data_IF_075618662057
#
_entry.id   IF_075618662057
#
_cell.length_a   1.000
_cell.length_b   1.000
_cell.length_c   1.000
_cell.angle_alpha   90.00
_cell.angle_beta   90.00
_cell.angle_gamma   90.00
#
_symmetry.space_group_name_H-M   'P 1'
#
loop_
_entity.id
_entity.type
_entity.pdbx_description
1 polymer ?
#
# COMPACT_ATOMS: atom_id res chain seq x y z
N UNK A 1 7.57 24.25 29.65
CA UNK A 1 6.44 25.75 28.99
C UNK A 1 5.29 25.47 28.97
N UNK A 2 4.90 24.46 28.51
CA UNK A 2 3.39 24.01 28.17
C UNK A 2 2.26 24.16 29.48
N UNK A 3 2.63 23.10 30.16
CA UNK A 3 2.15 22.41 31.08
C UNK A 3 2.20 24.00 32.32
N UNK A 4 3.46 24.36 32.48
CA UNK A 4 3.20 26.19 33.28
C UNK A 4 1.98 26.89 32.89
N UNK A 5 2.00 27.58 31.11
CA UNK A 5 1.24 27.97 30.68
C UNK A 5 -0.40 27.63 30.85
N UNK A 6 -0.81 26.65 31.05
CA UNK A 6 -1.61 25.49 31.42
C UNK A 6 -2.13 26.23 33.05
N UNK A 7 -1.73 25.77 33.21
CA UNK A 7 -1.64 26.10 34.59
C UNK A 7 -1.66 27.43 35.06
N UNK A 8 -1.20 28.11 34.78
CA UNK A 8 -1.14 29.14 35.15
C UNK A 8 -2.71 30.03 33.96
N UNK A 9 -3.18 29.26 33.49
CA UNK A 9 -4.36 30.07 32.54
C UNK A 9 -4.06 31.15 31.57
N UNK A 10 -2.53 30.90 31.01
CA UNK A 10 -2.29 32.11 29.97
C UNK A 10 -1.88 31.52 28.79
N UNK A 11 -1.99 30.27 28.51
CA UNK A 11 -2.29 29.36 27.37
C UNK A 11 -2.47 27.81 27.65
N UNK A 12 -2.68 27.60 25.88
CA UNK A 12 -2.98 25.95 25.83
C UNK A 12 -2.22 25.48 25.09
N UNK A 13 -2.10 24.57 25.29
CA UNK A 13 -0.80 23.53 24.46
C UNK A 13 -1.97 22.91 23.26
N UNK A 14 -1.48 23.10 22.19
CA UNK A 14 -2.65 22.40 20.97
C UNK A 14 -1.71 21.55 19.56
N UNK A 15 -2.20 20.44 19.42
CA UNK A 15 -1.23 19.98 18.23
C UNK A 15 -2.34 19.98 17.16
N UNK A 16 -1.40 20.03 16.10
CA UNK A 16 -1.73 20.38 15.17
C UNK A 16 -1.42 19.69 13.90
N UNK A 17 -2.14 19.21 13.30
CA UNK A 17 -1.81 17.83 12.34
C UNK A 17 -1.16 18.30 11.06
N UNK A 18 0.04 18.04 10.52
CA UNK A 18 0.41 18.77 9.38
C UNK A 18 0.15 17.69 7.85
N UNK A 19 -0.24 16.69 8.53
CA UNK A 19 -0.91 15.77 7.67
C UNK A 19 -2.14 15.89 6.72
N UNK A 20 -1.88 16.33 5.14
CA UNK A 20 -3.37 16.72 4.81
C UNK A 20 -3.88 15.40 4.29
N UNK A 21 -5.59 15.45 4.32
CA UNK A 21 -6.14 14.03 3.66
C UNK A 21 -5.56 13.91 2.58
N UNK A 22 -5.94 12.47 2.19
CA UNK A 22 -5.41 11.99 0.76
C UNK A 22 -6.78 10.83 0.69
N UNK A 23 -6.89 11.12 -1.21
CA UNK A 23 -7.88 9.92 -1.77
C UNK A 23 -7.52 8.35 -1.74
N UNK A 24 -8.18 7.52 -1.58
CA UNK A 24 -8.02 6.18 -1.19
C UNK A 24 -8.30 5.51 -2.52
N UNK A 25 -9.20 5.87 -3.39
CA UNK A 25 -9.77 5.81 -4.76
C UNK A 25 -8.98 6.11 -6.03
N UNK A 26 -9.39 5.70 -6.68
CA UNK A 26 -9.09 5.74 -8.19
C UNK A 26 -10.30 5.83 -9.64
N UNK A 27 -9.95 6.52 -10.27
CA UNK A 27 -10.62 6.43 -11.71
C UNK A 27 -10.20 5.69 -12.55
N UNK A 28 -10.02 4.25 -12.15
CA UNK A 28 -9.71 3.23 -13.57
C UNK A 28 -10.07 2.13 -13.69
N UNK A 29 -9.62 1.13 -15.05
CA UNK A 29 -10.61 -0.15 -15.02
C UNK A 29 -10.34 -0.68 -14.01
N UNK A 30 -8.58 -0.77 -13.53
CA UNK A 30 -7.96 -2.29 -12.95
C UNK A 30 -7.66 -1.57 -11.61
N UNK A 31 -7.46 -2.73 -10.44
CA UNK A 31 -7.31 -2.49 -9.54
C UNK A 31 -8.50 -3.10 -8.41
N UNK A 32 -8.38 -3.21 -6.91
CA UNK A 32 -9.38 -4.01 -6.14
C UNK A 32 -10.38 -2.37 -6.26
N UNK A 33 -11.81 -3.61 -6.29
CA UNK A 33 -12.84 -2.74 -6.11
C UNK A 33 -13.37 -2.61 -4.72
N UNK A 34 -14.08 -1.18 -4.69
CA UNK A 34 -14.80 -0.79 -3.32
C UNK A 34 -15.67 -1.37 -3.48
N UNK A 35 -16.48 -2.14 -2.14
CA UNK A 35 -17.46 -2.66 -1.89
C UNK A 35 -18.52 -1.84 -1.50
N UNK A 36 -18.54 -0.86 -2.05
CA UNK A 36 -19.87 -0.11 -1.74
C UNK A 36 -21.40 0.04 -3.13
N UNK A 37 -22.22 -0.30 -2.78
CA UNK A 37 -23.73 0.86 -3.69
C UNK A 37 -24.11 1.80 -3.26
N UNK A 38 -24.53 2.65 -4.21
CA UNK A 38 -25.31 4.07 -3.26
C UNK A 38 -26.69 3.44 -4.00
N UNK A 39 -27.54 3.35 -2.93
CA UNK A 39 -28.81 3.20 -2.92
C UNK A 39 -29.80 5.01 -2.55
N UNK A 40 -30.43 5.24 -3.74
CA UNK A 40 -30.62 6.68 -3.57
C UNK A 40 -29.74 7.43 -3.06
N UNK A 41 -28.28 7.79 -3.73
CA UNK A 41 -27.18 8.44 -3.24
C UNK A 41 -26.45 7.89 -1.91
N UNK A 42 -27.33 6.97 -1.35
CA UNK A 42 -26.70 7.02 0.11
C UNK A 42 -25.77 5.49 0.05
N UNK A 43 -24.00 5.36 0.57
CA UNK A 43 -23.29 4.80 0.44
C UNK A 43 -24.01 3.55 1.31
N UNK A 44 -23.83 2.12 0.73
CA UNK A 44 -23.97 1.29 1.70
C UNK A 44 -22.93 0.23 1.28
N UNK A 45 -21.96 -0.26 2.37
CA UNK A 45 -21.36 -1.34 2.27
C UNK A 45 -21.58 -3.27 2.18
N UNK A 46 -21.21 -3.20 1.36
CA UNK A 46 -21.90 -4.94 0.75
C UNK A 46 -21.85 -5.44 1.81
N UNK A 47 -22.46 -6.75 2.03
CA UNK A 47 -22.50 -7.87 2.62
C UNK A 47 -21.23 -8.51 2.32
N UNK A 48 -20.82 -9.77 3.72
CA UNK A 48 -20.22 -10.53 3.38
C UNK A 48 -20.09 -11.46 2.08
N UNK A 49 -21.66 -11.85 2.06
CA UNK A 49 -22.30 -12.67 0.91
C UNK A 49 -21.98 -12.42 -0.78
N UNK A 50 -22.02 -11.23 -0.45
CA UNK A 50 -21.96 -10.24 -2.07
C UNK A 50 -20.15 -10.09 -2.42
N UNK A 51 -19.26 -10.87 -1.76
CA UNK A 51 -17.60 -10.06 -1.39
C UNK A 51 -17.44 -11.76 -2.30
N UNK A 52 -16.61 -11.70 -3.31
CA UNK A 52 -15.66 -10.74 -3.73
C UNK A 52 -16.73 -9.65 -4.93
N UNK A 53 -16.56 -8.57 -5.18
CA UNK A 53 -16.76 -7.25 -6.18
C UNK A 53 -15.26 -8.38 -7.38
N UNK A 54 -16.05 -8.12 -7.94
CA UNK A 54 -15.51 -8.82 -9.73
C UNK A 54 -15.40 -7.76 -10.84
N UNK A 55 -14.14 -7.57 -10.97
CA UNK A 55 -13.43 -6.76 -12.47
C UNK A 55 -14.56 -7.28 -13.61
N UNK A 56 -15.39 -6.43 -14.20
CA UNK A 56 -15.61 -7.03 -15.82
C UNK A 56 -14.61 -7.42 -16.75
N UNK A 57 -14.99 -8.63 -17.58
CA UNK A 57 -14.15 -9.24 -17.93
C UNK A 57 -13.78 -8.91 -19.57
N UNK A 58 -12.32 -8.21 -19.71
CA UNK A 58 -12.65 -7.94 -21.02
C UNK A 58 -12.48 -8.74 -22.25
N UNK A 59 -13.27 -8.70 -23.12
CA UNK A 59 -13.11 -9.75 -24.38
C UNK A 59 -11.76 -9.42 -25.30
N UNK A 60 -11.21 -10.22 -25.91
CA UNK A 60 -10.11 -10.16 -26.70
C UNK A 60 -10.39 -9.07 -28.07
N UNK A 61 -9.26 -8.40 -28.20
CA UNK A 61 -9.00 -7.49 -29.18
C UNK A 61 -10.35 -5.61 -28.94
N UNK A 62 -10.68 -5.94 -27.20
CA UNK A 62 -11.55 -5.00 -26.51
C UNK A 62 -10.04 -3.85 -26.06
N UNK A 63 -10.20 -2.68 -25.94
CA UNK A 63 -9.39 -1.99 -25.15
C UNK A 63 -10.38 -1.56 -23.61
N UNK A 64 -9.60 -1.76 -22.06
CA UNK A 64 -10.20 -1.60 -20.96
C UNK A 64 -11.18 -0.06 -21.43
N UNK A 65 -12.20 -0.05 -20.81
CA UNK A 65 -13.08 1.44 -20.79
C UNK A 65 -13.79 2.10 -19.07
N UNK A 66 -13.15 3.01 -18.58
CA UNK A 66 -13.41 3.32 -17.10
C UNK A 66 -14.60 2.64 -17.06
N UNK A 67 -14.39 2.25 -15.88
CA UNK A 67 -15.94 1.18 -15.07
C UNK A 67 -17.39 1.73 -15.36
N UNK A 68 -17.38 3.18 -14.87
CA UNK A 68 -18.59 3.97 -15.02
C UNK A 68 -19.10 4.08 -16.42
N UNK A 69 -18.48 3.62 -17.37
CA UNK A 69 -18.82 3.11 -18.93
C UNK A 69 -19.09 1.95 -18.79
N UNK A 70 -19.36 1.15 -17.99
CA UNK A 70 -19.86 -0.37 -18.15
C UNK A 70 -21.24 -0.79 -17.26
N UNK A 71 -21.95 -0.45 -17.95
CA UNK A 71 -23.53 -0.36 -17.18
C UNK A 71 -23.77 -1.51 -16.64
N UNK A 72 -23.14 -2.54 -17.41
CA UNK A 72 -23.24 -3.72 -16.63
C UNK A 72 -22.72 -4.30 -15.09
N UNK A 73 -22.11 -3.09 -15.12
CA UNK A 73 -21.15 -3.49 -13.76
C UNK A 73 -21.72 -2.01 -12.40
N UNK A 74 -21.83 -1.20 -13.62
CA UNK A 74 -22.48 -0.05 -12.41
C UNK A 74 -23.96 0.11 -12.53
N UNK A 75 -24.53 0.06 -12.99
CA UNK A 75 -26.22 -0.72 -12.74
C UNK A 75 -26.64 -1.84 -12.34
N UNK A 76 -26.66 -1.53 -10.78
CA UNK A 76 -27.48 -3.04 -10.13
C UNK A 76 -29.32 -2.88 -10.23
N UNK A 77 -29.68 -1.77 -9.92
CA UNK A 77 -30.96 -2.00 -10.05
C UNK A 77 -31.36 0.26 -10.42
N UNK A 78 -32.61 0.35 -10.60
CA UNK A 78 -33.24 1.91 -11.19
C UNK A 78 -32.63 3.01 -10.21
N UNK A 79 -32.41 2.33 -8.69
CA UNK A 79 -32.40 3.50 -7.73
C UNK A 79 -31.03 2.90 -6.77
N UNK A 80 -30.10 1.86 -7.45
CA UNK A 80 -28.98 1.49 -7.23
C UNK A 80 -27.78 1.23 -7.64
N UNK A 81 -26.71 1.80 -7.78
CA UNK A 81 -25.63 1.84 -8.71
C UNK A 81 -24.49 1.59 -7.70
N UNK A 82 -23.68 0.79 -8.42
CA UNK A 82 -22.35 0.41 -7.92
C UNK A 82 -20.98 1.49 -7.93
N UNK A 83 -20.50 1.59 -6.79
CA UNK A 83 -19.00 2.20 -6.74
C UNK A 83 -17.93 1.50 -8.01
N UNK A 84 -17.85 2.63 -9.01
CA UNK A 84 -16.85 2.61 -9.98
C UNK A 84 -16.02 2.87 -9.98
N UNK A 85 -15.36 3.35 -8.79
CA UNK A 85 -13.53 3.61 -8.47
C UNK A 85 -12.98 2.25 -7.71
N UNK A 86 -11.65 2.67 -7.98
CA UNK A 86 -11.12 1.26 -7.37
C UNK A 86 -10.10 1.95 -6.30
N UNK A 87 -9.39 1.08 -5.12
CA UNK A 87 -8.87 1.22 -4.27
C UNK A 87 -7.24 1.55 -4.82
N UNK A 88 -6.39 2.62 -4.26
CA UNK A 88 -5.28 2.97 -4.73
C UNK A 88 -4.24 1.95 -4.81
N UNK A 89 -3.31 1.56 -5.15
CA UNK A 89 -2.24 0.25 -5.50
C UNK A 89 -1.65 -0.01 -3.80
N UNK A 90 -1.72 1.40 -3.08
CA UNK A 90 -1.07 1.32 -2.11
C UNK A 90 -1.85 0.75 -0.70
N UNK A 91 -3.33 0.70 -0.94
CA UNK A 91 -4.01 0.07 -0.01
C UNK A 91 -3.75 -1.25 -0.21
N UNK A 92 -3.70 -1.73 -1.21
CA UNK A 92 -3.88 -3.39 -1.59
C UNK A 92 -2.25 -4.04 -0.81
N UNK A 93 -1.78 -3.15 -1.29
CA UNK A 93 -0.16 -3.25 -0.59
C UNK A 93 0.47 -3.04 0.26
N UNK A 94 -0.77 -2.51 1.28
CA UNK A 94 -0.66 -2.03 2.49
C UNK A 94 -0.47 -2.63 3.47
N UNK A 95 -0.81 -3.89 3.51
CA UNK A 95 -1.13 -5.32 4.83
C UNK A 95 -0.44 -6.26 3.84
N UNK A 96 0.29 -6.43 2.89
CA UNK A 96 0.65 -7.35 2.63
C UNK A 96 1.49 -8.37 2.69
N UNK A 97 2.33 -7.66 3.95
CA UNK A 97 3.64 -8.27 4.84
C UNK A 97 2.56 -9.43 5.73
N UNK A 98 1.24 -8.35 6.56
CA UNK A 98 0.63 -9.44 7.25
C UNK A 98 0.22 -10.82 6.63
N UNK A 99 -1.03 -10.13 5.30
CA UNK A 99 -1.11 -11.02 4.75
C UNK A 99 -0.33 -12.66 4.29
N UNK A 100 1.00 -12.76 4.13
CA UNK A 100 1.96 -13.84 4.07
C UNK A 100 2.26 -14.15 5.06
N UNK A 101 2.01 -14.17 6.38
CA UNK A 101 1.81 -14.78 7.13
C UNK A 101 0.40 -16.12 7.47
N UNK A 102 -0.21 -15.79 6.75
CA UNK A 102 -1.27 -16.82 6.43
C UNK A 102 -1.96 -17.18 5.59
N UNK A 103 -0.51 -17.16 4.00
CA UNK A 103 -1.02 -17.01 2.64
C UNK A 103 -1.77 -18.69 2.17
N UNK A 104 -1.92 -19.39 2.90
CA UNK A 104 -2.53 -20.31 3.03
C UNK A 104 -3.77 -20.70 3.41
N UNK A 105 -3.52 -19.67 3.85
CA UNK A 105 -5.21 -19.83 4.31
C UNK A 105 -6.52 -19.21 3.89
N UNK A 106 -7.60 -19.85 3.77
CA UNK A 106 -8.46 -19.22 3.03
C UNK A 106 -9.52 -18.87 3.46
N UNK A 107 -9.71 -19.25 4.81
CA UNK A 107 -11.44 -18.86 5.47
C UNK A 107 -10.70 -17.61 6.17
N UNK A 108 -9.43 -16.97 6.42
CA UNK A 108 -9.70 -15.70 7.18
C UNK A 108 -8.33 -14.97 6.56
N UNK A 109 -8.81 -14.00 6.62
CA UNK A 109 -6.96 -12.85 5.90
C UNK A 109 -6.14 -12.75 6.63
N UNK A 110 -5.86 -13.19 8.26
CA UNK A 110 -5.28 -13.42 8.91
C UNK A 110 -5.58 -14.47 10.17
N UNK A 111 -4.35 -15.07 10.81
CA UNK A 111 -4.71 -15.91 11.66
C UNK A 111 -3.47 -15.80 12.78
N UNK A 112 -3.38 -17.16 13.44
CA UNK A 112 -2.62 -17.32 14.48
C UNK A 112 -1.06 -16.86 14.45
N UNK A 113 -0.86 -17.72 13.19
CA UNK A 113 0.62 -17.27 12.30
C UNK A 113 1.22 -16.01 12.56
N UNK A 114 -0.19 -15.09 12.41
CA UNK A 114 0.00 -13.42 11.80
C UNK A 114 0.29 -12.82 13.68
N UNK A 115 0.08 -13.00 14.79
CA UNK A 115 0.45 -12.87 15.54
C UNK A 115 1.89 -13.31 15.98
N UNK A 116 2.32 -14.27 15.78
CA UNK A 116 3.49 -14.90 15.97
C UNK A 116 4.67 -13.87 14.90
N UNK A 117 4.23 -13.82 13.77
CA UNK A 117 5.03 -13.37 13.22
C UNK A 117 5.38 -11.61 13.13
N UNK A 118 4.62 -11.01 13.59
CA UNK A 118 4.44 -9.83 13.64
C UNK A 118 4.55 -8.68 15.21
N UNK A 119 5.03 -7.70 14.88
CA UNK A 119 5.79 -6.50 14.17
C UNK A 119 6.66 -7.16 13.54
N UNK A 120 6.58 -7.15 11.78
CA UNK A 120 8.17 -7.39 11.30
C UNK A 120 9.57 -7.06 12.13
N UNK A 121 10.34 -7.88 12.15
CA UNK A 121 11.66 -7.36 12.52
C UNK A 121 12.48 -6.52 12.01
N UNK A 122 12.69 -6.58 10.99
CA UNK A 122 13.06 -5.79 9.66
C UNK A 122 12.74 -5.32 8.61
N UNK A 123 12.39 -3.98 8.30
CA UNK A 123 11.83 -3.84 6.74
C UNK A 123 12.27 -3.21 6.02
N UNK A 124 12.70 -3.89 4.83
CA UNK A 124 14.13 -3.23 4.10
C UNK A 124 13.42 -2.56 2.55
N UNK A 125 13.58 -1.07 2.28
CA UNK A 125 13.02 -0.75 0.69
C UNK A 125 13.95 1.16 0.84
N UNK A 126 12.95 1.43 -0.11
CA UNK A 126 13.85 2.78 -0.74
C UNK A 126 13.00 3.74 0.45
N UNK A 127 13.55 4.80 0.66
CA UNK A 127 13.54 6.58 1.65
C UNK A 127 12.07 6.85 0.94
N UNK A 128 11.72 6.76 -0.61
CA UNK A 128 10.87 7.27 -1.18
C UNK A 128 9.34 6.61 -0.91
N UNK A 129 9.00 5.40 -0.42
CA UNK A 129 8.17 4.55 0.36
C UNK A 129 7.70 5.23 1.63
N UNK A 130 8.58 6.49 1.85
CA UNK A 130 7.98 7.13 3.64
C UNK A 130 6.69 8.09 3.61
N UNK A 131 6.67 8.45 2.75
CA UNK A 131 5.55 8.99 2.15
C UNK A 131 4.65 8.06 1.31
N UNK A 132 4.71 7.01 1.04
CA UNK A 132 3.92 6.65 -0.30
C UNK A 132 3.74 4.99 0.75
N UNK A 133 4.47 3.93 0.54
CA UNK A 133 3.82 2.82 1.15
C UNK A 133 3.60 2.64 2.36
N UNK A 134 4.75 3.25 3.34
CA UNK A 134 5.15 2.77 4.62
C UNK A 134 4.11 3.78 5.60
N UNK A 135 3.39 5.06 4.75
CA UNK A 135 2.19 5.76 5.38
C UNK A 135 0.92 5.17 5.10
N UNK A 136 0.58 4.48 4.71
CA UNK A 136 -0.34 3.40 4.18
C UNK A 136 -0.39 1.94 4.68
N UNK A 137 0.96 1.57 4.71
CA UNK A 137 1.29 0.43 6.04
C UNK A 137 1.00 0.75 7.37
N UNK A 138 1.60 1.46 7.96
CA UNK A 138 1.25 2.42 9.01
C UNK A 138 -0.13 2.55 9.30
N UNK A 139 -0.96 3.46 8.59
CA UNK A 139 -2.49 3.56 8.65
C UNK A 139 -3.20 2.28 8.97
N UNK A 140 -3.17 1.38 7.41
CA UNK A 140 -3.59 0.47 7.87
C UNK A 140 -3.53 -0.65 8.94
N UNK A 141 -2.36 -0.58 9.36
CA UNK A 141 -2.26 -1.56 10.50
C UNK A 141 -2.33 -1.05 11.90
N UNK A 142 -2.91 0.41 12.09
CA UNK A 142 -3.74 0.69 13.03
C UNK A 142 -5.01 0.38 12.84
N UNK A 143 -5.68 0.47 11.67
CA UNK A 143 -6.87 -0.14 11.82
C UNK A 143 -7.15 -1.26 11.81
N UNK A 144 -6.28 -2.01 11.16
CA UNK A 144 -6.32 -3.61 11.29
C UNK A 144 -6.79 -3.74 12.83
N UNK A 145 -5.53 -3.37 13.44
CA UNK A 145 -5.41 -3.04 15.44
C UNK A 145 -6.85 -2.95 16.18
N UNK A 146 -7.48 -1.82 15.57
CA UNK A 146 -8.75 -0.97 16.18
C UNK A 146 -9.97 -2.25 16.02
N UNK A 147 -9.87 -3.16 14.81
CA UNK A 147 -10.71 -4.40 14.64
C UNK A 147 -10.21 -5.28 15.06
N UNK A 148 -9.42 -5.52 15.99
CA UNK A 148 -8.77 -6.66 16.41
C UNK A 148 -7.65 -7.39 15.69
N UNK A 149 -7.82 -7.11 14.49
CA UNK A 149 -7.16 -8.42 13.70
C UNK A 149 -5.54 -8.50 14.06
N UNK A 150 -4.74 -7.21 14.36
CA UNK A 150 -2.98 -7.46 14.55
C UNK A 150 -3.42 -6.37 15.84
N UNK A 151 -1.74 -7.07 16.64
CA UNK A 151 -1.39 -6.67 17.62
C UNK A 151 -0.17 -5.09 17.27
N UNK A 152 -0.37 -4.34 18.87
CA UNK A 152 0.84 -3.27 18.58
C UNK A 152 0.49 -2.11 17.80
N UNK A 153 1.31 -1.01 17.89
CA UNK A 153 0.17 0.17 16.87
C UNK A 153 1.75 0.42 15.89
N UNK A 154 2.58 -0.58 15.20
CA UNK A 154 3.60 0.15 14.34
C UNK A 154 3.45 -1.54 13.32
N UNK A 155 3.64 -1.62 12.29
CA UNK A 155 3.97 -2.72 11.53
C UNK A 155 5.14 -3.19 11.30
N UNK A 156 6.57 -2.54 11.99
CA UNK A 156 7.99 -3.12 11.29
C UNK A 156 8.27 -2.45 12.60
N UNK A 157 9.32 -3.09 13.54
CA UNK A 157 9.99 -2.83 14.57
C UNK A 157 11.34 -1.66 14.10
N UNK A 158 12.06 -2.14 13.29
CA UNK A 158 12.92 -1.59 13.00
C UNK A 158 12.95 -1.56 10.93
N UNK A 159 13.18 -0.04 10.34
CA UNK A 159 13.31 0.07 8.80
C UNK A 159 14.86 0.18 8.47
N UNK A 160 14.97 -0.31 7.75
CA UNK A 160 16.41 -0.21 7.19
C UNK A 160 16.16 0.76 5.67
N UNK A 161 16.37 2.03 5.21
CA UNK A 161 16.27 2.72 4.25
C UNK A 161 17.48 2.73 3.22
N UNK A 162 17.24 1.87 1.92
CA UNK A 162 18.40 1.95 1.26
C UNK A 162 18.73 3.00 0.76
N UNK A 163 19.81 3.43 0.11
CA UNK A 163 20.08 4.34 -0.95
C UNK A 163 19.61 4.39 -2.18
N UNK A 164 19.79 5.29 -3.22
CA UNK A 164 19.45 5.86 -3.89
C UNK A 164 20.61 4.73 -5.01
N UNK A 165 20.25 3.77 -5.94
CA UNK A 165 21.43 3.23 -6.89
C UNK A 165 21.77 4.23 -7.77
N UNK A 166 23.43 5.02 -8.05
CA UNK A 166 23.50 5.88 -8.77
C UNK A 166 24.54 5.44 -10.11
N UNK A 167 24.55 5.83 -11.16
CA UNK A 167 25.47 5.68 -12.35
C UNK A 167 26.14 6.95 -12.48
N UNK A 168 27.27 6.79 -12.32
CA UNK A 168 28.75 8.17 -12.88
C UNK A 168 28.11 9.09 -11.57
N UNK A 169 27.28 9.27 -10.59
CA UNK A 169 27.49 9.68 -9.51
C UNK A 169 26.02 10.19 -9.65
N UNK A 170 25.15 10.19 -9.94
CA UNK A 170 23.90 10.25 -10.61
C UNK A 170 22.49 9.86 -10.17
N UNK A 171 21.55 9.71 -9.87
CA UNK A 171 20.63 9.07 -9.59
C UNK A 171 19.90 8.71 -11.33
N UNK A 172 19.66 7.17 -11.42
CA UNK A 172 19.30 6.53 -12.65
C UNK A 172 17.54 7.27 -12.64
N UNK A 173 17.68 7.65 -14.19
CA UNK A 173 16.16 7.96 -15.04
C UNK A 173 15.94 8.18 -16.26
N UNK A 174 15.24 7.31 -16.87
CA UNK A 174 15.03 7.53 -18.64
C UNK A 174 14.99 8.33 -18.93
N UNK A 175 14.72 9.37 -18.48
CA UNK A 175 14.98 11.02 -19.16
C UNK A 175 16.14 11.16 -19.05
N UNK A 176 16.82 11.07 -18.31
CA UNK A 176 18.69 11.22 -18.58
C UNK A 176 19.40 10.49 -19.19
N UNK A 177 18.41 9.15 -19.61
CA UNK A 177 19.33 7.93 -20.67
C UNK A 177 20.39 7.23 -19.71
N UNK A 178 20.89 7.32 -18.31
CA UNK A 178 21.76 6.92 -17.21
C UNK A 178 21.36 5.47 -16.58
N UNK A 179 20.01 4.76 -17.38
CA UNK A 179 19.61 3.63 -16.46
C UNK A 179 20.70 2.33 -17.18
N UNK A 180 21.05 1.55 -16.07
CA UNK A 180 21.56 -0.02 -16.79
C UNK A 180 20.41 -0.81 -17.05
N UNK A 181 20.66 -1.69 -17.81
CA UNK A 181 19.92 -2.09 -18.47
C UNK A 181 20.62 -4.03 -17.77
N UNK A 182 19.53 -4.31 -17.06
CA UNK A 182 20.04 -5.30 -16.23
C UNK A 182 20.43 -6.92 -17.10
N UNK A 183 19.73 -6.73 -18.43
CA UNK A 183 20.14 -8.11 -18.94
C UNK A 183 21.35 -8.59 -19.13
N UNK A 184 22.36 -7.58 -19.38
CA UNK A 184 23.78 -7.66 -19.76
C UNK A 184 24.23 -8.25 -18.62
N UNK A 185 23.81 -7.96 -17.32
CA UNK A 185 24.63 -8.55 -15.76
C UNK A 185 23.68 -9.77 -15.34
N UNK A 186 22.41 -10.18 -15.85
CA UNK A 186 21.51 -11.79 -15.97
C UNK A 186 22.34 -12.69 -16.89
N UNK A 187 22.65 -12.41 -18.01
CA UNK A 187 23.59 -13.08 -19.02
C UNK A 187 25.11 -13.60 -18.72
N UNK A 188 25.54 -12.67 -18.06
CA UNK A 188 26.72 -12.53 -17.21
C UNK A 188 27.05 -13.08 -16.11
N UNK A 189 26.12 -13.06 -15.11
CA UNK A 189 26.53 -13.59 -13.59
C UNK A 189 25.23 -14.41 -13.30
N UNK A 190 24.16 -14.21 -14.01
CA UNK A 190 22.61 -14.86 -13.67
C UNK A 190 21.77 -13.98 -12.58
N UNK A 191 20.55 -14.05 -12.92
CA UNK A 191 19.29 -13.34 -12.25
C UNK A 191 20.07 -13.07 -10.52
N UNK A 192 20.38 -14.09 -9.84
CA UNK A 192 20.15 -13.74 -8.71
C UNK A 192 21.48 -13.08 -8.20
N UNK A 193 22.55 -13.08 -8.98
CA UNK A 193 23.98 -12.34 -8.51
C UNK A 193 23.45 -10.80 -9.13
N UNK A 194 22.97 -10.58 -9.87
CA UNK A 194 22.67 -9.28 -10.51
C UNK A 194 22.00 -9.06 -9.64
N UNK A 195 20.16 -9.55 -9.12
CA UNK A 195 19.59 -8.62 -7.95
C UNK A 195 20.20 -8.28 -6.89
N UNK A 196 21.17 -9.28 -6.26
CA UNK A 196 22.36 -9.37 -4.69
C UNK A 196 23.00 -7.77 -5.15
N UNK A 197 23.08 -7.61 -6.22
CA UNK A 197 24.51 -6.69 -6.61
C UNK A 197 23.93 -5.37 -6.74
N UNK A 198 22.78 -5.45 -7.47
CA UNK A 198 22.04 -3.76 -8.15
C UNK A 198 21.06 -3.76 -7.06
N UNK A 199 20.30 -4.65 -6.43
CA UNK A 199 19.12 -4.14 -5.75
C UNK A 199 19.13 -3.85 -3.73
N UNK A 200 19.96 -4.68 -3.75
CA UNK A 200 20.65 -4.53 -2.24
C UNK A 200 22.25 -4.18 -2.25
N UNK A 201 22.38 -2.40 -2.35
CA UNK A 201 23.64 -1.93 -1.66
C UNK A 201 23.69 -2.49 -0.13
N UNK A 202 24.56 -3.32 -0.01
CA UNK A 202 25.31 -3.26 1.40
C UNK A 202 26.06 -2.53 1.23
N UNK A 203 25.76 -1.50 1.97
CA UNK A 203 26.60 -0.82 2.65
C UNK A 203 26.85 -1.33 3.58
N UNK A 204 28.10 -2.11 4.06
CA UNK A 204 29.12 -3.15 4.77
C UNK A 204 30.22 -1.70 4.71
N UNK A 205 29.96 -0.86 5.95
CA UNK A 205 30.37 0.23 6.62
C UNK A 205 31.28 -0.94 7.50
N UNK A 206 32.34 -1.32 7.51
CA UNK A 206 33.61 -2.15 7.97
C UNK A 206 34.03 -0.60 8.76
N UNK A 207 33.36 -0.51 9.71
CA UNK A 207 33.97 0.73 10.61
C UNK A 207 35.14 -0.05 11.11
N UNK A 208 36.34 0.66 10.59
CA UNK A 208 37.81 0.63 11.42
C UNK A 208 37.72 1.42 12.32
#
# INVERSE_FOLDING_TARGET
>A
INSFLEKEKIGKGIENFRLRDWGVSRQRFWGCPIPVVYKNDEPIFLEKTDLPVELPKIKDGESPKPLSQNTNFFEISPNETREVDTFDTFVDSSWYYARFTAADNNNKALDENSAYWLPVDLYIGGIEHAILHLLYSRFFHKAMRDIGLVEGDEPFKKLLTQGMVLKDGSKMSKSKGNTVDPQQYIDNYGAAVSYTHLTLPTRCGVGG
#
